data_IF_897310322436
#
_entry.id   IF_897310322436
#
_cell.length_a   1.000
_cell.length_b   1.000
_cell.length_c   1.000
_cell.angle_alpha   90.00
_cell.angle_beta   90.00
_cell.angle_gamma   90.00
#
_symmetry.space_group_name_H-M   'P 1'
#
loop_
_entity.id
_entity.type
_entity.pdbx_description
1 polymer ?
#
# COMPACT_ATOMS: atom_id res chain seq x y z
N UNK A 1 -21.19 1.91 3.84
CA UNK A 1 -21.54 2.10 2.21
C UNK A 1 -20.71 1.43 1.35
N UNK A 2 -21.39 0.80 0.67
CA UNK A 2 -20.30 -0.62 -0.43
C UNK A 2 -20.50 0.37 -1.70
N UNK A 3 -18.91 0.26 -2.06
CA UNK A 3 -19.02 0.90 -3.51
C UNK A 3 -18.36 -0.38 -4.10
N UNK A 4 -19.25 -0.82 -5.49
CA UNK A 4 -18.39 -1.83 -6.52
C UNK A 4 -18.35 -1.14 -7.93
N UNK A 5 -17.28 -1.38 -8.50
CA UNK A 5 -16.77 -0.86 -9.84
C UNK A 5 -16.09 -1.62 -10.74
N UNK A 6 -16.56 -2.65 -10.83
CA UNK A 6 -15.93 -3.26 -12.31
C UNK A 6 -16.36 -2.73 -13.41
N UNK A 7 -14.96 -2.79 -13.80
CA UNK A 7 -14.96 -2.03 -15.50
C UNK A 7 -13.77 -2.65 -16.52
N UNK A 8 -14.59 -2.81 -18.29
CA UNK A 8 -14.32 -3.55 -19.04
C UNK A 8 -12.98 -2.83 -19.32
N UNK A 9 -12.55 -3.88 -20.87
CA UNK A 9 -11.34 -2.42 -21.72
C UNK A 9 -11.35 -0.86 -21.72
N UNK A 10 -10.88 0.20 -21.27
CA UNK A 10 -10.62 1.32 -21.47
C UNK A 10 -9.38 1.45 -21.61
N UNK A 11 -8.50 2.70 -22.24
CA UNK A 11 -7.77 3.19 -22.62
C UNK A 11 -6.79 4.04 -20.97
N UNK A 12 -7.87 4.39 -19.95
CA UNK A 12 -7.44 4.95 -19.03
C UNK A 12 -8.54 4.72 -18.10
N UNK A 13 -8.49 4.87 -16.65
CA UNK A 13 -8.82 5.18 -15.67
C UNK A 13 -8.85 6.02 -14.31
N UNK A 14 -9.54 7.20 -14.07
CA UNK A 14 -9.73 7.56 -12.84
C UNK A 14 -10.42 7.38 -12.42
N UNK A 15 -10.12 6.97 -10.82
CA UNK A 15 -11.34 6.89 -10.17
C UNK A 15 -10.93 7.83 -8.85
N UNK A 16 -11.62 8.96 -8.18
CA UNK A 16 -12.00 10.20 -7.07
C UNK A 16 -12.48 9.94 -6.30
N UNK A 17 -12.59 9.15 -4.81
CA UNK A 17 -13.83 9.22 -3.87
C UNK A 17 -13.25 9.81 -2.63
N UNK A 18 -14.30 10.96 -2.11
CA UNK A 18 -14.40 11.68 -1.12
C UNK A 18 -15.27 11.64 0.02
N UNK A 19 -14.96 11.09 1.36
CA UNK A 19 -16.32 11.32 1.99
C UNK A 19 -15.40 11.63 3.58
N UNK A 20 -16.96 12.08 4.21
CA UNK A 20 -16.43 12.63 5.42
C UNK A 20 -17.66 12.17 6.60
N UNK A 21 -17.47 11.52 7.54
CA UNK A 21 -18.01 11.12 8.74
C UNK A 21 -19.00 9.66 8.59
N UNK A 22 -18.33 8.51 8.55
CA UNK A 22 -18.70 7.42 8.29
C UNK A 22 -18.66 5.85 9.40
N UNK A 23 -19.52 5.36 9.73
CA UNK A 23 -19.13 4.53 10.64
C UNK A 23 -18.40 3.35 9.91
N UNK A 24 -18.60 2.60 8.73
CA UNK A 24 -18.33 1.81 8.00
C UNK A 24 -18.40 1.61 6.43
N UNK A 25 -17.01 1.85 5.94
CA UNK A 25 -16.93 2.04 4.70
C UNK A 25 -16.37 0.82 4.16
N UNK A 26 -17.10 0.11 2.88
CA UNK A 26 -16.01 -0.64 2.23
C UNK A 26 -16.17 -0.30 0.59
N UNK A 27 -14.97 -0.17 0.08
CA UNK A 27 -14.55 0.38 -1.27
C UNK A 27 -13.80 -1.17 -2.40
N UNK A 28 -14.83 -1.61 -3.41
CA UNK A 28 -14.08 -2.79 -3.95
C UNK A 28 -13.90 -2.16 -5.22
N UNK A 29 -12.99 -2.06 -6.33
CA UNK A 29 -12.51 -2.22 -7.40
C UNK A 29 -11.34 -3.36 -8.26
N UNK A 30 -12.43 -3.42 -9.49
CA UNK A 30 -11.93 -4.50 -10.35
C UNK A 30 -11.10 -4.51 -11.74
N UNK A 31 -10.39 -4.31 -12.05
CA UNK A 31 -10.31 -3.48 -13.52
C UNK A 31 -8.91 -4.56 -14.02
N UNK A 32 -9.16 -4.63 -15.86
CA UNK A 32 -8.78 -5.79 -16.23
C UNK A 32 -7.84 -4.70 -17.11
N UNK A 33 -7.52 -4.94 -18.25
CA UNK A 33 -6.53 -4.82 -19.36
C UNK A 33 -6.71 -3.03 -19.49
N UNK A 34 -5.52 -2.55 -18.84
CA UNK A 34 -5.62 -1.07 -19.15
C UNK A 34 -4.33 -0.10 -19.35
N UNK A 35 -3.88 0.79 -19.85
CA UNK A 35 -2.68 1.42 -19.77
C UNK A 35 -2.49 2.01 -18.94
N UNK A 36 -3.48 3.18 -18.09
CA UNK A 36 -3.27 3.50 -16.90
C UNK A 36 -4.45 3.92 -16.05
N UNK A 37 -4.16 3.56 -14.93
CA UNK A 37 -5.12 3.35 -13.47
C UNK A 37 -4.42 5.04 -12.59
N UNK A 38 -5.45 5.61 -11.98
CA UNK A 38 -5.09 6.58 -11.12
C UNK A 38 -6.54 6.19 -10.73
N UNK A 39 -6.24 6.47 -8.96
CA UNK A 39 -7.04 5.94 -7.75
C UNK A 39 -6.70 6.69 -6.95
N UNK A 40 -7.18 7.83 -6.83
CA UNK A 40 -7.44 8.63 -5.60
C UNK A 40 -8.68 8.63 -4.62
N UNK A 41 -8.38 8.20 -3.23
CA UNK A 41 -8.98 8.13 -1.96
C UNK A 41 -8.95 9.15 -0.70
N UNK A 42 -9.95 9.93 -0.41
CA UNK A 42 -9.56 10.78 0.85
C UNK A 42 -10.61 10.50 1.62
N UNK A 43 -10.48 10.83 2.94
CA UNK A 43 -11.66 10.00 3.76
C UNK A 43 -11.32 10.99 5.18
N UNK A 44 -12.34 11.56 5.96
CA UNK A 44 -12.44 12.25 7.55
C UNK A 44 -12.02 11.20 8.03
N UNK A 45 -13.32 11.52 9.75
CA UNK A 45 -13.32 10.38 10.58
C UNK A 45 -14.44 9.45 10.08
N UNK A 46 -13.94 7.94 10.42
CA UNK A 46 -14.17 6.71 10.41
C UNK A 46 -14.11 5.55 11.58
N UNK A 47 -14.95 5.01 11.63
CA UNK A 47 -14.76 3.75 12.49
C UNK A 47 -14.14 2.95 11.70
N UNK A 48 -14.50 2.46 10.44
CA UNK A 48 -14.09 1.09 9.73
C UNK A 48 -13.58 1.28 8.24
N UNK A 49 -12.47 1.00 7.82
CA UNK A 49 -12.65 1.26 6.58
C UNK A 49 -11.92 -0.22 5.90
N UNK A 50 -12.41 -0.61 4.79
CA UNK A 50 -11.82 -1.91 4.34
C UNK A 50 -11.96 -1.56 2.66
N UNK A 51 -10.63 -1.50 2.08
CA UNK A 51 -10.72 -1.64 0.52
C UNK A 51 -9.79 -2.20 0.04
N UNK A 52 -10.14 -3.20 -1.19
CA UNK A 52 -9.83 -3.74 -1.62
C UNK A 52 -10.03 -3.69 -3.28
N UNK A 53 -8.41 -3.68 -3.83
CA UNK A 53 -8.13 -3.29 -5.39
C UNK A 53 -7.82 -4.99 -5.97
N UNK A 54 -8.33 -4.71 -7.02
CA UNK A 54 -7.73 -6.01 -7.66
C UNK A 54 -7.43 -5.62 -9.14
N UNK A 55 -6.40 -5.91 -9.81
CA UNK A 55 -6.16 -5.11 -11.03
C UNK A 55 -5.30 -6.48 -12.13
N UNK A 56 -5.28 -6.37 -13.25
CA UNK A 56 -4.93 -7.27 -13.97
C UNK A 56 -3.25 -6.45 -14.90
N UNK A 57 -3.71 -6.76 -16.34
CA UNK A 57 -2.47 -6.07 -17.12
C UNK A 57 -2.62 -4.57 -17.30
N UNK A 58 -1.67 -3.91 -16.86
CA UNK A 58 -1.45 -2.52 -16.77
C UNK A 58 -0.04 -2.11 -17.25
N UNK A 59 -0.42 -1.20 -17.94
CA UNK A 59 1.04 -0.30 -18.12
C UNK A 59 1.81 0.53 -16.75
N UNK A 60 0.76 1.60 -16.12
CA UNK A 60 1.14 2.50 -15.25
C UNK A 60 -0.26 2.24 -13.77
N UNK A 61 0.43 2.41 -12.53
CA UNK A 61 -0.87 2.60 -11.43
C UNK A 61 -0.36 3.26 -10.54
N UNK A 62 -1.33 4.06 -10.20
CA UNK A 62 -1.00 5.06 -9.56
C UNK A 62 -1.95 5.45 -8.17
N UNK A 63 -1.39 5.13 -7.18
CA UNK A 63 -2.94 4.54 -5.95
C UNK A 63 -2.49 6.06 -5.01
N UNK A 64 -3.89 6.84 -4.53
CA UNK A 64 -2.84 7.67 -3.23
C UNK A 64 -4.49 7.75 -2.49
N UNK A 65 -3.96 7.57 -1.27
CA UNK A 65 -4.72 6.91 -0.12
C UNK A 65 -4.42 8.42 1.14
N UNK A 66 -5.26 8.68 1.20
CA UNK A 66 -5.31 10.01 2.53
C UNK A 66 -6.10 9.95 3.47
N UNK A 67 -5.91 9.66 4.76
CA UNK A 67 -7.03 9.26 5.64
C UNK A 67 -6.79 10.29 6.97
N UNK A 68 -7.91 10.96 7.48
CA UNK A 68 -7.89 11.55 9.00
C UNK A 68 -8.07 10.10 9.98
N UNK A 69 -8.88 10.61 10.97
CA UNK A 69 -8.59 9.89 12.00
C UNK A 69 -10.03 8.89 12.08
N UNK A 70 -9.13 7.73 12.14
CA UNK A 70 -9.69 6.46 11.98
C UNK A 70 -9.40 5.07 13.01
N UNK A 71 -10.33 4.93 13.54
CA UNK A 71 -10.44 3.22 14.11
C UNK A 71 -9.26 2.37 13.65
N UNK A 72 -10.23 1.95 12.62
CA UNK A 72 -9.47 0.81 12.00
C UNK A 72 -9.58 0.66 10.19
N UNK A 73 -8.16 0.74 9.67
CA UNK A 73 -8.12 0.27 8.43
C UNK A 73 -7.54 -1.04 7.65
N UNK A 74 -8.02 -1.18 6.89
CA UNK A 74 -7.56 -3.06 6.47
C UNK A 74 -7.82 -2.40 4.80
N UNK A 75 -6.58 -1.96 4.48
CA UNK A 75 -6.11 -2.15 2.74
C UNK A 75 -5.57 -3.65 2.07
N UNK A 76 -6.05 -4.16 1.26
CA UNK A 76 -5.58 -4.85 0.38
C UNK A 76 -5.29 -5.10 -0.86
N UNK A 77 -4.42 -4.69 -1.38
CA UNK A 77 -4.04 -5.08 -3.52
C UNK A 77 -3.52 -6.00 -3.57
N UNK A 78 -4.18 -6.36 -4.80
CA UNK A 78 -3.38 -7.83 -5.12
C UNK A 78 -3.33 -7.20 -7.15
N UNK A 79 -2.08 -7.59 -7.26
CA UNK A 79 -1.85 -7.04 -9.12
C UNK A 79 -1.53 -7.95 -9.80
N UNK A 80 -1.71 -8.39 -10.84
CA UNK A 80 -0.81 -8.68 -11.92
C UNK A 80 0.30 -8.01 -12.45
N UNK A 81 0.81 -8.14 -14.11
CA UNK A 81 1.81 -7.73 -14.82
C UNK A 81 1.83 -5.99 -14.60
N UNK A 82 2.51 -5.72 -14.70
CA UNK A 82 2.97 -4.25 -15.08
C UNK A 82 3.93 -2.99 -14.73
N UNK A 83 3.80 -1.94 -15.66
CA UNK A 83 5.22 -1.51 -15.95
C UNK A 83 6.01 -1.03 -14.65
N UNK A 84 4.63 0.18 -14.37
CA UNK A 84 5.16 0.92 -12.96
C UNK A 84 3.43 1.36 -11.93
N UNK A 85 3.93 0.94 -11.01
CA UNK A 85 3.25 0.99 -9.37
C UNK A 85 4.14 2.31 -8.92
N UNK A 86 3.22 3.11 -8.68
CA UNK A 86 3.16 4.16 -7.52
C UNK A 86 2.13 3.50 -6.56
N UNK A 87 2.34 3.59 -5.20
CA UNK A 87 1.39 3.67 -4.33
C UNK A 87 2.13 4.53 -3.09
N UNK A 88 0.95 5.52 -2.53
CA UNK A 88 1.51 6.37 -1.56
C UNK A 88 0.22 6.39 -0.71
N UNK A 89 -0.11 6.28 0.60
CA UNK A 89 -0.96 6.31 2.04
C UNK A 89 0.08 7.16 2.91
N UNK A 90 -0.60 8.09 3.25
CA UNK A 90 -0.91 9.35 4.14
C UNK A 90 -1.92 9.06 5.07
N UNK A 91 -1.82 8.96 6.57
CA UNK A 91 -2.45 8.99 7.55
C UNK A 91 -2.09 9.85 8.93
N UNK A 92 -3.18 10.02 9.40
CA UNK A 92 -2.96 10.99 10.83
C UNK A 92 -3.41 9.81 11.79
N UNK A 93 -4.18 10.26 13.14
CA UNK A 93 -4.54 9.38 14.37
C UNK A 93 -5.30 7.75 13.76
N UNK A 94 -4.52 7.06 14.45
CA UNK A 94 -5.19 5.98 14.12
C UNK A 94 -5.01 4.59 15.33
N UNK A 95 -5.86 3.95 15.38
CA UNK A 95 -5.63 2.73 16.34
C UNK A 95 -5.06 1.23 16.37
N UNK A 96 -5.52 1.00 14.44
CA UNK A 96 -5.09 -0.15 13.99
C UNK A 96 -4.82 0.04 12.34
N UNK A 97 -3.63 -0.31 11.80
CA UNK A 97 -3.62 -0.34 9.82
C UNK A 97 -3.17 -2.20 9.96
N UNK A 98 -3.85 -2.33 9.24
CA UNK A 98 -3.49 -3.82 8.03
C UNK A 98 -3.31 -3.37 6.83
N UNK A 99 -1.71 -3.26 6.09
CA UNK A 99 -2.06 -3.53 4.98
C UNK A 99 -1.22 -4.55 3.73
N UNK A 100 -2.14 -5.41 3.39
CA UNK A 100 -1.34 -6.70 2.81
C UNK A 100 -1.18 -6.33 1.01
N UNK A 101 -0.02 -6.24 0.42
CA UNK A 101 -0.27 -5.81 -0.86
C UNK A 101 1.11 -7.79 -1.56
N UNK A 102 0.42 -8.05 -2.62
CA UNK A 102 0.22 -9.16 -3.15
C UNK A 102 0.40 -8.58 -4.86
N UNK A 103 1.74 -9.06 -5.58
CA UNK A 103 2.08 -8.73 -6.43
C UNK A 103 2.73 -9.59 -7.28
N UNK A 104 2.79 -9.66 -8.58
CA UNK A 104 3.33 -10.71 -9.78
C UNK A 104 3.76 -10.01 -10.94
N UNK A 105 4.95 -10.30 -11.66
CA UNK A 105 5.65 -9.84 -12.18
C UNK A 105 5.78 -8.34 -13.03
N UNK A 106 6.84 -7.89 -12.88
CA UNK A 106 6.95 -6.24 -13.20
C UNK A 106 8.10 -5.76 -13.30
N UNK A 107 8.30 -3.97 -13.38
CA UNK A 107 9.68 -3.60 -14.18
C UNK A 107 9.91 -2.53 -12.58
N UNK A 108 8.71 -1.35 -12.09
CA UNK A 108 8.95 -0.92 -11.20
C UNK A 108 7.89 -0.75 -9.59
N UNK A 109 8.46 -0.43 -8.80
CA UNK A 109 7.44 -0.73 -7.65
C UNK A 109 7.79 0.47 -7.00
N UNK A 110 7.23 1.54 -6.07
CA UNK A 110 7.07 2.36 -5.30
C UNK A 110 5.88 2.35 -4.29
N UNK A 111 6.58 2.06 -2.89
CA UNK A 111 5.55 2.01 -1.79
C UNK A 111 6.20 2.86 -0.89
N UNK A 112 5.12 4.16 -0.75
CA UNK A 112 5.62 4.79 0.27
C UNK A 112 4.46 5.38 1.56
N UNK A 113 4.48 4.64 2.75
CA UNK A 113 3.55 4.78 3.70
C UNK A 113 4.39 6.27 4.76
N UNK A 114 3.62 7.20 5.20
CA UNK A 114 3.58 8.11 6.16
C UNK A 114 2.65 8.00 6.80
N UNK A 115 2.84 8.08 8.02
CA UNK A 115 2.10 8.21 9.27
C UNK A 115 2.03 8.82 10.58
N UNK A 116 1.48 9.74 11.59
CA UNK A 116 1.54 10.38 12.53
C UNK A 116 1.26 9.59 13.66
N UNK A 117 0.13 9.12 14.39
CA UNK A 117 0.62 8.63 15.86
C UNK A 117 -0.53 7.10 15.79
N UNK A 118 0.27 6.52 16.19
CA UNK A 118 -0.67 5.04 15.58
C UNK A 118 -0.34 3.80 17.41
N UNK A 119 -1.79 3.03 17.30
CA UNK A 119 -1.00 1.95 18.07
C UNK A 119 -0.96 0.47 17.59
N UNK A 120 -1.21 -0.11 16.15
CA UNK A 120 -0.69 -0.96 16.00
C UNK A 120 -0.50 -0.97 14.26
N UNK A 121 0.37 -1.18 13.56
CA UNK A 121 0.50 -1.17 12.10
C UNK A 121 1.59 -2.98 11.94
N UNK A 122 0.94 -3.36 10.84
CA UNK A 122 1.14 -4.38 10.08
C UNK A 122 0.57 -4.44 8.73
N UNK A 123 2.53 -4.22 8.05
CA UNK A 123 2.21 -4.64 7.15
C UNK A 123 3.12 -5.62 6.28
N UNK A 124 2.21 -5.93 4.90
CA UNK A 124 3.05 -7.09 4.31
C UNK A 124 2.76 -6.94 2.80
N UNK A 125 4.08 -7.26 2.75
CA UNK A 125 4.45 -7.07 1.11
C UNK A 125 5.04 -7.96 0.57
N UNK A 126 4.44 -9.17 -0.51
CA UNK A 126 4.93 -10.41 -1.19
C UNK A 126 4.67 -10.06 -2.50
N UNK A 127 5.96 -10.22 -3.41
CA UNK A 127 6.51 -9.88 -4.68
C UNK A 127 7.20 -10.89 -5.17
N UNK A 128 6.86 -11.46 -6.43
CA UNK A 128 7.26 -12.53 -7.72
C UNK A 128 8.27 -11.92 -7.96
N UNK A 129 8.41 -11.56 -9.46
CA UNK A 129 9.24 -11.19 -10.47
C UNK A 129 9.52 -9.53 -10.28
N UNK A 130 10.23 -8.74 -9.82
CA UNK A 130 10.62 -7.63 -9.99
C UNK A 130 11.97 -6.69 -10.19
N UNK A 131 11.67 -6.01 -11.06
CA UNK A 131 12.97 -5.09 -11.45
C UNK A 131 13.70 -4.53 -10.24
N UNK A 132 12.85 -3.17 -10.04
CA UNK A 132 13.07 -2.64 -9.23
C UNK A 132 11.88 -2.07 -7.95
N UNK A 133 12.14 -2.28 -6.88
CA UNK A 133 11.43 -1.86 -5.60
C UNK A 133 12.10 -0.91 -4.90
N UNK A 134 11.25 0.03 -4.32
CA UNK A 134 11.43 1.15 -3.54
C UNK A 134 10.19 1.28 -2.90
N UNK A 135 10.56 0.56 -1.00
CA UNK A 135 9.98 1.09 0.45
C UNK A 135 10.29 1.82 0.95
N UNK A 136 9.35 3.05 1.32
CA UNK A 136 9.43 3.90 2.42
C UNK A 136 8.57 4.13 3.17
N UNK A 137 8.96 4.14 4.37
CA UNK A 137 7.99 4.20 5.57
C UNK A 137 9.02 5.01 6.22
N UNK A 138 7.36 6.53 6.71
CA UNK A 138 7.91 7.35 7.58
C UNK A 138 6.77 7.56 8.58
N UNK A 139 7.02 7.38 9.86
CA UNK A 139 6.32 7.16 11.41
C UNK A 139 6.66 7.95 12.26
N UNK A 140 5.58 8.67 12.87
CA UNK A 140 5.64 9.87 13.92
C UNK A 140 5.77 8.89 15.59
N UNK A 141 4.66 8.56 16.02
CA UNK A 141 4.39 8.02 17.59
C UNK A 141 4.13 6.56 17.02
N UNK A 142 4.01 5.32 17.47
CA UNK A 142 4.01 4.25 17.75
C UNK A 142 4.15 3.18 18.49
N UNK A 143 3.21 2.64 18.69
CA UNK A 143 3.40 1.53 20.04
C UNK A 143 4.21 0.55 19.58
N UNK A 144 3.31 -0.61 18.51
CA UNK A 144 3.80 -1.71 17.59
C UNK A 144 3.94 -1.46 16.19
N UNK A 145 4.97 -2.00 15.45
CA UNK A 145 5.00 -1.94 13.76
C UNK A 145 5.64 -3.08 13.48
N UNK A 146 4.73 -4.43 12.98
CA UNK A 146 5.37 -5.22 12.26
C UNK A 146 5.20 -5.10 10.60
N UNK A 147 6.28 -5.25 10.12
CA UNK A 147 6.47 -5.41 8.69
C UNK A 147 7.39 -6.59 8.23
N UNK A 148 6.50 -7.54 7.50
CA UNK A 148 7.06 -8.56 6.52
C UNK A 148 7.31 -8.67 4.99
N UNK A 149 8.36 -8.31 4.77
CA UNK A 149 8.60 -8.20 3.41
C UNK A 149 8.88 -9.87 2.80
N UNK A 150 8.43 -10.52 1.58
CA UNK A 150 8.57 -11.47 0.81
C UNK A 150 8.71 -11.63 -0.34
N UNK A 151 9.94 -12.11 -1.48
CA UNK A 151 10.58 -12.13 -3.02
C UNK A 151 10.99 -13.31 -3.38
N UNK A 152 10.34 -13.31 -4.62
CA UNK A 152 11.13 -14.43 -5.21
C UNK A 152 12.44 -13.89 -5.94
N UNK A 153 11.99 -13.74 -7.27
CA UNK A 153 13.14 -12.80 -8.31
C UNK A 153 13.04 -11.15 -8.55
N UNK A 154 14.52 -10.95 -7.95
CA UNK A 154 14.34 -9.40 -8.36
C UNK A 154 15.74 -8.80 -8.15
N UNK A 155 15.81 -7.46 -9.02
CA UNK A 155 16.91 -7.14 -9.38
C UNK A 155 17.92 -5.98 -8.11
N UNK A 156 16.66 -4.93 -7.80
CA UNK A 156 17.07 -4.11 -6.82
C UNK A 156 16.02 -3.70 -5.86
N UNK A 157 16.33 -3.64 -4.65
CA UNK A 157 15.80 -3.47 -3.48
C UNK A 157 15.71 -2.46 -2.65
N UNK A 158 15.59 -1.49 -2.42
CA UNK A 158 16.29 -0.10 -1.08
C UNK A 158 14.28 -0.01 -0.10
N UNK A 159 14.88 -0.12 0.62
CA UNK A 159 13.96 -0.05 1.73
C UNK A 159 14.10 0.95 2.99
N UNK A 160 13.69 2.06 3.40
CA UNK A 160 13.94 2.82 4.44
C UNK A 160 13.09 3.03 5.10
N UNK A 161 13.40 2.70 6.70
CA UNK A 161 12.54 2.86 7.89
C UNK A 161 12.97 4.17 8.76
N UNK A 162 11.89 4.94 8.96
CA UNK A 162 11.93 6.48 9.60
C UNK A 162 10.91 6.24 10.89
N UNK A 163 11.48 6.68 12.30
CA UNK A 163 10.13 6.30 12.82
C UNK A 163 11.23 8.10 13.91
N UNK A 164 10.32 8.23 14.69
CA UNK A 164 10.12 9.40 15.49
C UNK A 164 9.80 8.70 17.37
N UNK A 165 9.09 7.82 17.58
CA UNK A 165 8.98 7.09 18.48
C UNK A 165 8.39 5.77 18.29
N UNK A 166 8.72 5.07 19.03
CA UNK A 166 8.18 3.53 19.03
C UNK A 166 8.54 2.87 19.95
N UNK A 167 7.64 1.51 20.89
CA UNK A 167 7.87 1.16 21.56
C UNK A 167 8.41 -0.46 21.13
N UNK A 168 7.50 -1.29 19.96
CA UNK A 168 8.18 -2.35 19.76
C UNK A 168 8.17 -2.49 18.02
N UNK A 169 8.99 -3.02 17.52
CA UNK A 169 9.14 -3.36 15.77
C UNK A 169 9.55 -4.66 15.60
N UNK A 170 9.41 -5.23 14.51
CA UNK A 170 9.31 -6.46 14.02
C UNK A 170 9.73 -6.40 12.57
N UNK A 171 10.13 -6.30 12.31
CA UNK A 171 10.82 -6.67 10.40
C UNK A 171 11.41 -7.92 10.57
N UNK A 172 10.93 -8.06 9.11
CA UNK A 172 11.40 -9.75 8.62
C UNK A 172 11.23 -9.89 6.79
N UNK A 173 12.72 -9.65 6.96
CA UNK A 173 12.77 -10.17 5.29
C UNK A 173 13.37 -11.40 4.61
N UNK A 174 12.44 -11.81 3.56
CA UNK A 174 12.81 -12.85 3.01
C UNK A 174 12.86 -12.92 1.25
N UNK A 175 13.98 -13.03 0.94
CA UNK A 175 14.42 -12.94 -0.62
C UNK A 175 15.19 -14.49 -1.17
N UNK A 176 14.33 -15.31 -2.46
CA UNK A 176 15.23 -16.40 -2.79
C UNK A 176 16.42 -15.71 -3.82
N UNK A 177 16.02 -14.98 -4.14
CA UNK A 177 17.01 -14.53 -5.66
C UNK A 177 17.09 -12.71 -5.71
N UNK A 178 18.69 -12.07 -5.77
CA UNK A 178 18.56 -10.83 -5.95
C UNK A 178 20.06 -10.25 -5.66
N UNK A 179 20.18 -9.14 -6.78
CA UNK A 179 21.49 -8.77 -6.95
C UNK A 179 21.74 -7.34 -6.17
N UNK A 180 20.49 -6.31 -5.57
CA UNK A 180 21.14 -5.23 -4.40
C UNK A 180 19.88 -4.59 -3.95
N UNK A 181 20.34 -5.00 -2.60
CA UNK A 181 20.02 -4.68 -1.20
C UNK A 181 19.99 -3.28 -0.62
N UNK A 182 19.57 -2.43 -0.67
CA UNK A 182 20.02 -1.51 0.58
C UNK A 182 18.64 -1.10 1.58
N UNK A 183 19.09 -1.23 2.74
CA UNK A 183 18.24 -1.11 4.01
C UNK A 183 19.09 -0.28 4.90
N UNK A 184 17.56 0.75 5.36
CA UNK A 184 18.10 1.88 6.26
C UNK A 184 16.93 2.22 7.17
N UNK A 185 17.42 1.91 8.69
CA UNK A 185 16.99 1.91 9.48
C UNK A 185 16.83 2.97 10.04
N UNK A 186 15.90 3.69 10.77
CA UNK A 186 16.10 5.07 11.49
C UNK A 186 15.56 5.37 12.96
N UNK A 187 15.66 5.63 14.18
CA UNK A 187 15.21 5.67 15.15
C UNK A 187 15.05 7.27 15.90
#
# INVERSE_FOLDING_TARGET
MVTKLPMGALNSMVTRLSMEAHNTTVTRLSVGDLSTVVTRLSMGDLNTMVTRLSMGDLNTVVTRLSMGDLNTVVTRLSMGVFNTMVTRLSMGDLNTMVTRLSMEAHNTMVTRLSMEAHNTMVTRLSVGDLNTMVTRLSMGALNTMVTRLSMEAHNTMVTRLSVGALNTMVTRLSVEALNSVVTRLSV
#
